data_IF_552994483223
#
_entry.id   IF_552994483223
#
_cell.length_a   1.000
_cell.length_b   1.000
_cell.length_c   1.000
_cell.angle_alpha   90.00
_cell.angle_beta   90.00
_cell.angle_gamma   90.00
#
_symmetry.space_group_name_H-M   'P 1'
#
loop_
_entity.id
_entity.type
_entity.pdbx_description
1 polymer ?
#
# COMPACT_ATOMS: atom_id res chain seq x y z
N UNK A 1 -3.55 -19.54 -13.18
CA UNK A 1 -4.98 -20.01 -13.40
C UNK A 1 -5.71 -18.25 -13.05
N UNK A 2 -6.38 -18.24 -13.95
CA UNK A 2 -7.42 -16.95 -13.30
C UNK A 2 -8.46 -17.10 -12.46
N UNK A 3 -8.56 -16.31 -11.43
CA UNK A 3 -8.69 -16.29 -10.50
C UNK A 3 -9.63 -14.66 -9.91
N UNK A 4 -10.74 -14.89 -8.94
CA UNK A 4 -10.85 -13.44 -8.99
C UNK A 4 -9.95 -12.76 -7.42
N UNK A 5 -9.58 -11.97 -7.52
CA UNK A 5 -8.38 -10.63 -6.53
C UNK A 5 -8.97 -11.16 -5.24
N UNK A 6 -9.73 -11.75 -4.91
CA UNK A 6 -10.26 -11.99 -3.19
C UNK A 6 -10.26 -13.32 -2.85
N UNK A 7 -9.44 -14.11 -3.53
CA UNK A 7 -8.56 -15.45 -3.36
C UNK A 7 -7.46 -14.91 -2.84
N UNK A 8 -6.61 -14.02 -3.20
CA UNK A 8 -5.44 -13.75 -2.56
C UNK A 8 -5.30 -13.15 -1.59
N UNK A 9 -6.20 -11.59 -1.96
CA UNK A 9 -6.49 -10.76 -0.43
C UNK A 9 -8.04 -10.42 -0.03
N UNK A 10 -7.81 -10.86 0.61
CA UNK A 10 -9.22 -10.30 1.82
C UNK A 10 -9.74 -8.69 2.38
N UNK A 11 -10.77 -8.54 1.40
CA UNK A 11 -10.92 -6.72 1.97
C UNK A 11 -11.47 -6.01 3.08
N UNK A 12 -11.49 -5.36 3.42
CA UNK A 12 -11.88 -4.75 4.30
C UNK A 12 -12.44 -2.98 4.43
N UNK A 13 -12.98 -2.55 5.11
CA UNK A 13 -12.93 -0.79 4.88
C UNK A 13 -12.45 -0.70 6.13
N UNK A 14 -11.54 0.47 6.89
CA UNK A 14 -11.14 0.66 7.68
C UNK A 14 -11.90 1.35 8.16
N UNK A 15 -11.60 2.47 9.43
CA UNK A 15 -12.15 3.07 10.31
C UNK A 15 -12.17 4.39 10.79
N UNK A 16 -12.94 5.03 11.25
CA UNK A 16 -13.06 6.43 11.55
C UNK A 16 -11.58 6.58 12.71
N UNK A 17 -10.94 7.51 12.04
CA UNK A 17 -9.68 8.28 12.29
C UNK A 17 -9.75 8.89 13.81
N UNK A 18 -8.82 7.99 14.71
CA UNK A 18 -8.71 8.79 15.98
C UNK A 18 -8.34 9.93 15.89
N UNK A 19 -8.75 10.37 16.90
CA UNK A 19 -8.08 11.98 17.69
C UNK A 19 -6.80 12.54 18.25
N UNK A 20 -6.36 11.40 18.69
CA UNK A 20 -5.43 11.17 19.50
C UNK A 20 -4.38 11.71 18.91
N UNK A 21 -2.84 12.31 19.07
CA UNK A 21 -2.11 12.17 18.73
C UNK A 21 -1.14 10.63 19.20
N UNK A 22 0.12 10.19 18.60
CA UNK A 22 1.06 9.46 19.07
C UNK A 22 2.02 8.52 17.86
N UNK A 23 2.81 7.47 17.94
CA UNK A 23 3.45 7.44 17.59
C UNK A 23 3.10 6.37 16.19
N UNK A 24 1.89 5.46 16.25
CA UNK A 24 1.67 4.72 15.30
C UNK A 24 0.99 5.41 13.99
N UNK A 25 1.74 5.22 12.63
CA UNK A 25 1.36 5.42 11.33
C UNK A 25 -0.54 5.64 11.39
N UNK A 26 -1.11 6.61 11.07
CA UNK A 26 -2.82 6.80 10.29
C UNK A 26 -2.68 6.42 8.82
N UNK A 27 -3.12 5.48 8.29
CA UNK A 27 -3.06 5.81 6.85
C UNK A 27 -4.58 5.97 6.37
N UNK A 28 -4.17 7.01 5.01
CA UNK A 28 -5.90 7.24 4.42
C UNK A 28 -5.94 6.77 2.85
N UNK A 29 -6.50 7.28 2.29
CA UNK A 29 -6.38 7.40 0.73
C UNK A 29 -4.88 7.72 0.00
N UNK A 30 -4.08 8.58 0.98
CA UNK A 30 -2.42 9.26 0.20
C UNK A 30 -1.79 8.84 1.08
N UNK A 31 -1.68 7.28 1.69
CA UNK A 31 -0.46 6.85 2.23
C UNK A 31 -0.96 8.03 3.88
N UNK A 32 0.22 8.23 4.78
CA UNK A 32 0.46 8.43 6.06
C UNK A 32 -0.67 10.27 6.34
N UNK A 33 -1.07 9.98 7.05
CA UNK A 33 -2.19 11.41 7.37
C UNK A 33 -1.84 11.87 8.69
N UNK A 34 -1.11 11.21 9.46
CA UNK A 34 -0.62 11.78 10.74
C UNK A 34 -0.15 10.10 11.69
N UNK A 35 -0.35 10.52 13.14
CA UNK A 35 -0.15 9.71 14.21
C UNK A 35 -1.19 9.27 14.62
N UNK A 36 -1.06 8.21 15.84
CA UNK A 36 -2.11 7.52 16.99
C UNK A 36 -1.05 6.84 18.10
N UNK A 37 -1.84 6.30 19.00
CA UNK A 37 -1.76 5.63 19.80
C UNK A 37 -2.15 4.06 20.21
N UNK A 38 -2.79 4.51 18.84
CA UNK A 38 -3.61 3.15 18.92
C UNK A 38 -4.03 2.54 17.17
N UNK A 39 -4.71 1.38 16.92
CA UNK A 39 -4.01 0.51 16.05
C UNK A 39 -5.09 -0.45 15.41
N UNK A 40 -5.53 -0.40 14.62
CA UNK A 40 -6.93 -1.34 14.11
C UNK A 40 -6.23 -2.68 12.95
N UNK A 41 -4.49 -2.38 12.64
CA UNK A 41 -4.33 -3.64 11.57
C UNK A 41 -2.69 -3.88 12.21
N UNK A 42 -2.17 -4.86 12.27
CA UNK A 42 -0.94 -5.17 12.72
C UNK A 42 -0.56 -6.18 11.32
N UNK A 43 0.96 -6.58 11.59
CA UNK A 43 1.29 -7.22 10.38
C UNK A 43 1.42 -6.98 9.05
N UNK A 44 1.64 -7.47 8.24
CA UNK A 44 1.65 -6.82 6.78
C UNK A 44 0.39 -6.78 5.93
N UNK A 45 0.12 -5.49 6.19
CA UNK A 45 -1.54 -5.28 5.08
C UNK A 45 -1.25 -4.17 4.38
N UNK A 46 -1.66 -4.37 3.26
CA UNK A 46 -1.89 -3.68 1.92
C UNK A 46 -2.86 -2.75 1.89
N UNK A 47 -2.53 -1.54 1.78
CA UNK A 47 -3.65 -0.42 2.05
C UNK A 47 -4.07 0.32 0.55
N UNK A 48 -5.32 0.41 0.24
CA UNK A 48 -5.72 1.00 -0.63
C UNK A 48 -6.70 2.18 -0.60
N UNK A 49 -6.25 3.10 -1.64
CA UNK A 49 -7.51 4.60 -1.76
C UNK A 49 -8.27 4.47 -1.89
N UNK A 50 -9.51 4.71 -0.80
CA UNK A 50 -10.89 4.09 -1.41
C UNK A 50 -11.50 5.67 -1.94
N UNK A 51 -11.66 6.37 -1.96
CA UNK A 51 -12.10 8.08 -2.02
C UNK A 51 -10.88 8.93 -2.54
N UNK A 52 -11.81 9.88 -3.75
CA UNK A 52 -10.65 11.49 -4.16
C UNK A 52 -9.77 10.72 -5.11
N UNK A 53 -9.24 11.83 -4.84
CA UNK A 53 -7.83 12.04 -6.49
C UNK A 53 -6.96 10.46 -6.18
N UNK A 54 -6.34 10.33 -4.85
CA UNK A 54 -5.74 9.26 -4.54
C UNK A 54 -6.76 7.63 -4.25
N UNK A 55 -7.68 7.23 -5.10
CA UNK A 55 -8.56 6.57 -5.27
C UNK A 55 -7.91 5.22 -6.10
N UNK A 56 -7.00 4.20 -5.50
CA UNK A 56 -6.48 3.34 -6.05
C UNK A 56 -5.06 3.56 -6.28
N UNK A 57 -4.82 4.13 -4.94
CA UNK A 57 -3.42 3.98 -4.93
C UNK A 57 -2.85 2.99 -3.72
N UNK A 58 -2.13 2.18 -3.71
CA UNK A 58 -1.68 1.31 -2.83
C UNK A 58 -0.17 1.21 -1.76
N UNK A 59 -0.48 1.02 -0.82
CA UNK A 59 0.04 1.18 -0.01
C UNK A 59 0.87 -0.13 0.85
N UNK A 60 2.10 -0.19 1.40
CA UNK A 60 2.22 -1.56 2.57
C UNK A 60 2.31 -0.86 4.14
N UNK A 61 2.06 -1.49 4.83
CA UNK A 61 2.16 -1.09 6.19
C UNK A 61 2.73 -2.54 6.62
N UNK A 62 3.77 -3.13 7.13
CA UNK A 62 4.35 -3.95 7.65
C UNK A 62 4.56 -4.10 9.27
N UNK A 63 3.63 -3.17 10.26
CA UNK A 63 3.73 -3.17 11.32
C UNK A 63 2.11 -3.25 12.06
N UNK A 64 2.59 -2.56 13.16
CA UNK A 64 1.20 -1.50 13.78
C UNK A 64 0.43 -0.49 12.61
N UNK A 65 -0.58 -0.22 12.68
CA UNK A 65 -1.00 0.44 12.38
C UNK A 65 -2.64 1.34 12.24
N UNK A 66 -3.20 2.35 11.89
CA UNK A 66 -4.89 2.44 11.77
C UNK A 66 -4.52 2.89 10.23
N UNK A 67 -5.44 2.34 10.13
CA UNK A 67 -6.62 2.51 8.51
C UNK A 67 -7.34 3.30 8.56
N UNK A 68 -7.36 4.29 8.40
CA UNK A 68 -8.76 5.04 7.88
C UNK A 68 -9.97 4.61 7.14
N UNK A 69 -10.93 5.42 7.35
CA UNK A 69 -12.21 4.97 7.04
C UNK A 69 -12.14 5.52 4.82
N UNK A 70 -11.35 6.33 4.98
CA UNK A 70 -10.75 6.40 3.34
C UNK A 70 -9.92 6.20 2.89
N UNK A 71 -9.41 4.71 3.72
CA UNK A 71 -8.86 3.57 2.62
C UNK A 71 -9.50 2.43 2.83
N UNK A 72 -9.16 1.31 2.10
CA UNK A 72 -9.79 -0.32 2.41
C UNK A 72 -8.48 -1.01 2.85
N UNK A 73 -8.44 -1.87 3.94
CA UNK A 73 -7.36 -2.92 4.51
C UNK A 73 -7.29 -3.91 3.32
N UNK A 74 -6.44 -4.67 3.46
CA UNK A 74 -6.46 -5.47 1.77
C UNK A 74 -5.05 -6.94 3.15
N UNK A 75 -6.11 -7.40 3.23
CA UNK A 75 -5.22 -8.97 4.43
C UNK A 75 -4.89 -9.85 3.43
N UNK A 76 -3.57 -10.05 2.61
CA UNK A 76 -3.18 -11.26 1.72
C UNK A 76 -3.63 -12.17 3.17
N UNK A 77 -4.04 -13.52 2.40
CA UNK A 77 -4.33 -14.65 2.55
C UNK A 77 -3.00 -15.75 2.82
N UNK A 78 -3.49 -16.69 3.71
CA UNK A 78 -2.35 -17.65 3.90
C UNK A 78 -1.28 -18.69 2.42
N UNK A 79 -1.86 -18.33 1.89
CA UNK A 79 -1.34 -19.35 0.89
C UNK A 79 -1.21 -18.33 -0.57
N UNK A 80 -0.77 -17.08 0.00
CA UNK A 80 -0.38 -15.46 -1.17
C UNK A 80 1.07 -15.20 -0.55
N UNK A 81 1.83 -14.99 -1.62
CA UNK A 81 2.77 -13.80 -0.86
C UNK A 81 2.51 -12.43 -1.14
N UNK A 82 2.86 -11.60 0.09
CA UNK A 82 2.91 -10.26 0.15
C UNK A 82 3.03 -9.52 -0.66
N UNK A 83 3.95 -9.71 -1.28
CA UNK A 83 4.93 -8.64 -2.09
C UNK A 83 4.67 -8.96 -3.08
N UNK A 84 4.49 -10.08 -3.58
CA UNK A 84 3.55 -10.33 -4.47
C UNK A 84 2.22 -9.68 -4.74
N UNK A 85 1.25 -10.29 -3.74
CA UNK A 85 -0.06 -9.24 -4.22
C UNK A 85 0.19 -7.90 -4.07
N UNK A 86 1.02 -7.18 -2.91
CA UNK A 86 1.36 -5.92 -3.33
C UNK A 86 1.53 -5.24 -4.77
N UNK A 87 2.45 -5.89 -5.32
CA UNK A 87 2.86 -5.44 -6.83
C UNK A 87 1.79 -5.74 -7.66
N UNK A 88 1.47 -6.84 -7.66
CA UNK A 88 0.08 -7.14 -8.76
C UNK A 88 -1.13 -6.08 -8.36
N UNK A 89 -1.56 -5.84 -6.49
CA UNK A 89 -2.29 -4.64 -7.01
C UNK A 89 -1.62 -3.43 -7.24
N UNK A 90 -0.59 -3.21 -7.38
CA UNK A 90 -0.09 -1.90 -8.20
C UNK A 90 -0.19 -1.85 -9.72
N UNK A 91 0.12 -2.98 -10.23
CA UNK A 91 -0.19 -3.36 -11.51
C UNK A 91 -1.34 -3.44 -12.19
N UNK A 92 -2.75 -3.32 -11.39
CA UNK A 92 -3.67 -3.28 -11.87
C UNK A 92 -4.76 -2.17 -12.16
N UNK A 93 -3.73 -0.90 -12.52
CA UNK A 93 -4.07 0.22 -12.33
C UNK A 93 -5.36 1.02 -12.03
N UNK A 94 -5.62 0.47 -10.18
CA UNK A 94 -6.90 0.71 -9.85
C UNK A 94 -7.38 1.87 -9.91
N UNK A 95 -6.76 2.92 -9.64
CA UNK A 95 -7.22 4.53 -9.96
C UNK A 95 -8.13 4.76 -11.38
N UNK A 96 -8.28 3.29 -12.15
CA UNK A 96 -9.16 3.74 -13.44
C UNK A 96 -10.38 2.73 -13.31
N UNK A 97 -10.26 2.20 -12.23
CA UNK A 97 -11.62 1.22 -11.82
C UNK A 97 -12.65 1.00 -10.66
N UNK A 98 -12.28 2.27 -10.36
CA UNK A 98 -13.05 3.00 -8.98
C UNK A 98 -14.61 3.39 -10.01
N UNK A 99 -15.77 3.50 -8.90
CA UNK A 99 -16.98 4.31 -9.87
C UNK A 99 -17.15 5.69 -9.17
N UNK A 100 -18.03 6.27 -9.46
CA UNK A 100 -18.86 7.93 -9.30
C UNK A 100 -18.06 9.06 -10.73
N UNK A 101 -18.62 9.99 -10.68
CA UNK A 101 -17.92 11.02 -11.94
C UNK A 101 -17.48 11.51 -11.48
N UNK A 102 -18.47 11.88 -10.42
CA UNK A 102 -17.73 13.45 -9.75
C UNK A 102 -16.88 13.49 -8.37
N UNK A 103 -16.84 12.31 -7.74
CA UNK A 103 -15.64 11.68 -6.57
C UNK A 103 -15.66 10.29 -6.98
N UNK A 104 -14.37 9.59 -7.05
CA UNK A 104 -14.25 8.26 -7.26
C UNK A 104 -14.19 7.64 -6.00
N UNK A 105 -14.65 6.75 -6.18
CA UNK A 105 -14.93 5.70 -5.02
C UNK A 105 -14.43 3.96 -5.31
N UNK A 106 -13.61 3.50 -4.63
CA UNK A 106 -13.15 2.34 -4.97
C UNK A 106 -14.17 1.03 -3.83
N UNK A 107 -14.84 0.27 -4.07
CA UNK A 107 -15.25 -0.67 -3.25
C UNK A 107 -14.80 -1.65 -2.98
N UNK A 108 -14.86 -2.79 -1.93
CA UNK A 108 -14.64 -3.98 -1.53
C UNK A 108 -15.22 -5.11 -3.20
N UNK A 109 -16.30 -4.36 -3.72
CA UNK A 109 -17.02 -5.51 -4.37
C UNK A 109 -16.64 -5.13 -5.46
N UNK A 110 -15.65 -4.03 -5.97
CA UNK A 110 -14.86 -3.55 -7.24
C UNK A 110 -13.48 -4.76 -7.23
N UNK A 111 -12.84 -4.43 -6.30
CA UNK A 111 -11.82 -5.27 -5.74
C UNK A 111 -11.97 -6.74 -6.29
N UNK A 112 -13.13 -6.94 -5.17
CA UNK A 112 -13.27 -8.78 -5.13
C UNK A 112 -13.55 -9.51 -6.72
N UNK A 113 -14.00 -8.73 -7.38
CA UNK A 113 -14.71 -8.65 -8.85
C UNK A 113 -13.29 -9.09 -9.88
N UNK A 114 -12.16 -8.46 -9.74
CA UNK A 114 -10.81 -8.34 -10.00
C UNK A 114 -10.77 -9.77 -10.34
N UNK A 115 -10.76 -10.03 -11.93
CA UNK A 115 -9.59 -11.09 -12.16
C UNK A 115 -8.45 -11.34 -12.59
N UNK A 116 -7.34 -11.93 -12.22
CA UNK A 116 -6.01 -11.94 -11.91
C UNK A 116 -5.83 -13.28 -12.62
N UNK A 117 -4.38 -13.38 -12.86
CA UNK A 117 -3.88 -14.69 -13.20
C UNK A 117 -2.70 -14.92 -11.72
N UNK A 118 -3.50 -15.54 -11.17
CA UNK A 118 -2.55 -16.25 -9.67
C UNK A 118 -1.49 -17.22 -10.25
N UNK A 119 -0.49 -17.12 -9.83
CA UNK A 119 0.64 -18.12 -10.58
C UNK A 119 0.75 -19.15 -8.89
N UNK A 120 1.78 -20.26 -8.86
CA UNK A 120 1.56 -21.00 -7.61
C UNK A 120 2.06 -20.44 -6.84
N UNK A 121 2.44 -20.63 -5.38
CA UNK A 121 3.05 -19.90 -4.36
C UNK A 121 4.27 -19.72 -4.35
N UNK A 122 5.11 -20.79 -4.81
CA UNK A 122 6.45 -20.69 -4.95
C UNK A 122 7.28 -19.76 -6.30
N UNK A 123 6.12 -19.10 -7.36
CA UNK A 123 6.26 -18.49 -8.21
C UNK A 123 5.78 -17.36 -7.79
N UNK A 124 5.02 -16.71 -6.85
CA UNK A 124 4.90 -15.53 -6.48
C UNK A 124 5.76 -14.73 -4.96
N UNK A 125 5.99 -16.28 -4.37
CA UNK A 125 7.81 -15.94 -3.48
C UNK A 125 8.72 -14.81 -4.38
N UNK A 126 8.64 -15.47 -5.41
CA UNK A 126 10.57 -15.42 -6.08
C UNK A 126 9.94 -13.91 -6.99
N UNK A 127 8.94 -13.92 -7.20
CA UNK A 127 8.33 -12.32 -8.06
C UNK A 127 8.35 -11.61 -7.22
N UNK A 128 7.70 -11.70 -6.16
CA UNK A 128 7.50 -10.89 -4.92
C UNK A 128 8.63 -10.59 -4.62
N UNK A 129 9.88 -11.74 -4.45
CA UNK A 129 11.27 -11.16 -3.61
C UNK A 129 11.68 -10.25 -4.49
N UNK A 130 12.17 -10.21 -5.93
CA UNK A 130 12.93 -10.01 -6.87
C UNK A 130 12.35 -8.26 -6.70
N UNK A 131 10.86 -7.90 -7.25
CA UNK A 131 10.30 -6.31 -7.11
C UNK A 131 10.79 -5.86 -6.03
N UNK A 132 10.77 -6.47 -4.89
CA UNK A 132 10.89 -5.51 -3.59
C UNK A 132 12.27 -5.63 -3.27
N UNK A 133 13.38 -6.81 -3.96
CA UNK A 133 14.67 -6.00 -3.39
C UNK A 133 14.74 -5.16 -4.74
N UNK A 134 14.50 -5.41 -5.90
CA UNK A 134 14.48 -3.91 -6.77
C UNK A 134 14.18 -2.33 -5.94
N UNK A 135 12.89 -2.21 -5.27
CA UNK A 135 12.68 -1.09 -4.88
C UNK A 135 13.48 -0.92 -3.13
N UNK A 136 13.76 -1.94 -2.75
CA UNK A 136 14.63 -1.56 -1.34
C UNK A 136 16.34 -1.13 -2.09
N UNK A 137 16.63 -1.33 -3.62
CA UNK A 137 17.84 -0.72 -3.66
C UNK A 137 17.56 0.59 -4.32
N UNK A 138 16.59 0.87 -4.99
CA UNK A 138 15.69 2.62 -5.18
C UNK A 138 15.57 3.23 -4.04
N UNK A 139 15.52 2.69 -2.83
CA UNK A 139 15.48 3.61 -2.10
C UNK A 139 16.33 3.99 -1.34
N UNK A 140 17.33 3.15 -1.36
CA UNK A 140 18.85 3.23 -0.78
C UNK A 140 19.57 3.78 -1.78
N UNK A 141 19.39 3.88 -3.06
CA UNK A 141 20.26 4.93 -4.47
C UNK A 141 19.36 6.26 -3.70
N UNK A 142 18.22 6.38 -3.71
CA UNK A 142 17.69 7.70 -2.97
C UNK A 142 18.13 7.92 -2.01
N UNK A 143 18.32 7.81 -1.02
CA UNK A 143 18.98 8.17 0.36
C UNK A 143 20.65 8.15 0.05
N UNK A 144 21.25 7.63 -0.79
CA UNK A 144 22.58 8.19 -0.61
C UNK A 144 22.43 9.43 -1.60
N UNK A 145 21.66 9.62 -2.70
CA UNK A 145 21.42 10.71 -3.49
C UNK A 145 21.34 12.23 -2.71
N UNK A 146 20.61 12.13 -1.67
CA UNK A 146 19.89 12.41 -0.36
C UNK A 146 21.18 13.42 0.25
N UNK A 147 21.54 12.26 0.70
CA UNK A 147 23.05 12.37 1.70
C UNK A 147 23.84 13.30 0.87
N UNK A 148 24.53 12.91 -0.60
CA UNK A 148 25.27 13.68 -1.34
C UNK A 148 24.74 14.56 -1.62
N UNK A 149 23.54 15.02 -2.03
CA UNK A 149 22.88 16.64 -1.95
C UNK A 149 23.40 17.75 -0.37
N UNK A 150 23.33 17.11 0.67
CA UNK A 150 23.27 17.28 2.04
C UNK A 150 24.63 17.97 1.81
N UNK A 151 25.84 16.90 1.76
CA UNK A 151 27.31 17.05 1.68
C UNK A 151 27.29 18.16 0.94
N UNK A 152 26.88 18.34 -0.79
CA UNK A 152 27.52 19.23 -1.30
C UNK A 152 27.09 20.45 -0.76
N UNK A 153 25.79 20.62 -0.56
CA UNK A 153 24.72 22.24 0.24
C UNK A 153 26.31 22.64 1.39
N UNK A 154 26.09 21.94 2.16
CA UNK A 154 26.69 22.16 3.39
C UNK A 154 28.43 22.99 3.01
N UNK A 155 28.93 21.84 1.98
CA UNK A 155 30.19 22.05 1.76
C UNK A 155 30.78 23.79 0.37
N UNK A 156 29.23 23.84 0.20
CA UNK A 156 29.84 24.94 -0.96
C UNK A 156 28.69 26.44 0.09
N UNK A 157 27.93 26.18 0.36
CA UNK A 157 27.08 27.07 1.16
C UNK A 157 27.39 27.62 2.27
N UNK A 158 28.16 26.96 3.15
CA UNK A 158 27.88 27.15 5.18
C UNK A 158 29.83 26.85 4.70
N UNK A 159 30.59 27.91 4.88
CA UNK A 159 31.88 28.70 4.87
C UNK A 159 31.76 30.13 5.79
#
# INVERSE_FOLDING_TARGET
MIEQLNKLVEFKNGKKRPTEKGVIPVYGGNGILGYTNQFNAERNNLIIGRVGAYCGCVYKCNGKCWISDNAIVGNVRQNADYNFAYYLLKSLKLNKRHIGSGQPLMTQSILNSIEVEIPGYSTQKRVGKILNDIDSQIDANNRTNDNLCRIIYYSVFIR
#
